data_IF_356743203920
#
_entry.id   IF_356743203920
#
_cell.length_a   1.000
_cell.length_b   1.000
_cell.length_c   1.000
_cell.angle_alpha   90.00
_cell.angle_beta   90.00
_cell.angle_gamma   90.00
#
_symmetry.space_group_name_H-M   'P 1'
#
loop_
_entity.id
_entity.type
_entity.pdbx_description
1 polymer ?
#
# COMPACT_ATOMS: atom_id res chain seq x y z
N UNK A 1 -60.38 13.05 -69.90
CA UNK A 1 -60.12 13.97 -68.12
C UNK A 1 -60.72 12.61 -67.68
N UNK A 2 -60.00 11.91 -66.49
CA UNK A 2 -60.26 11.17 -65.38
C UNK A 2 -60.49 11.53 -64.32
N UNK A 3 -61.41 11.55 -63.56
CA UNK A 3 -61.17 11.87 -61.74
C UNK A 3 -60.13 11.07 -61.20
N UNK A 4 -59.83 11.88 -60.20
CA UNK A 4 -58.88 11.22 -59.24
C UNK A 4 -58.99 12.58 -58.44
N UNK A 5 -60.25 12.51 -57.93
CA UNK A 5 -60.26 13.28 -56.56
C UNK A 5 -60.13 11.89 -55.58
N UNK A 6 -58.96 12.35 -54.85
CA UNK A 6 -58.20 11.72 -54.14
C UNK A 6 -59.16 12.28 -52.57
N UNK A 7 -60.55 11.84 -51.99
CA UNK A 7 -60.87 12.34 -50.79
C UNK A 7 -59.96 11.64 -49.53
N UNK A 8 -58.88 12.78 -49.38
CA UNK A 8 -58.74 12.70 -48.19
C UNK A 8 -60.04 12.80 -46.73
N UNK A 9 -60.77 11.41 -46.55
CA UNK A 9 -61.16 11.55 -44.96
C UNK A 9 -60.73 11.71 -44.09
N UNK A 10 -60.58 13.13 -43.78
CA UNK A 10 -60.11 13.05 -41.98
C UNK A 10 -61.26 12.60 -41.05
N UNK A 11 -60.67 11.46 -40.64
CA UNK A 11 -61.63 11.16 -40.02
C UNK A 11 -61.48 11.59 -38.48
N UNK A 12 -62.16 12.62 -37.59
CA UNK A 12 -62.39 13.10 -36.84
C UNK A 12 -62.50 12.05 -35.32
N UNK A 13 -61.30 12.42 -34.43
CA UNK A 13 -61.57 11.09 -33.16
C UNK A 13 -62.89 11.86 -32.51
N UNK A 14 -63.22 10.43 -32.15
CA UNK A 14 -64.64 10.15 -30.70
C UNK A 14 -63.69 10.58 -29.50
N UNK A 15 -64.55 11.57 -29.12
CA UNK A 15 -64.28 11.21 -27.52
C UNK A 15 -63.49 10.32 -26.28
N UNK A 16 -64.56 9.84 -26.81
CA UNK A 16 -64.37 8.12 -26.00
C UNK A 16 -62.89 7.29 -26.45
N UNK A 17 -62.42 7.30 -28.02
CA UNK A 17 -61.28 6.94 -28.63
C UNK A 17 -60.22 7.78 -28.25
N UNK A 18 -60.17 9.17 -27.32
CA UNK A 18 -59.31 10.34 -27.51
C UNK A 18 -59.10 9.99 -25.67
N UNK A 19 -60.44 9.60 -25.08
CA UNK A 19 -60.23 9.03 -23.41
C UNK A 19 -59.08 7.81 -23.26
N UNK A 20 -59.38 6.97 -24.14
CA UNK A 20 -59.15 5.60 -24.00
C UNK A 20 -57.21 5.26 -24.33
N UNK A 21 -56.88 6.48 -25.35
CA UNK A 21 -55.86 6.46 -25.84
C UNK A 21 -55.12 7.51 -24.56
N UNK A 22 -55.54 8.32 -23.91
CA UNK A 22 -54.81 9.07 -22.76
C UNK A 22 -54.66 7.77 -21.81
N UNK A 23 -55.52 7.40 -21.43
CA UNK A 23 -55.54 6.49 -20.22
C UNK A 23 -54.50 5.25 -20.51
N UNK A 24 -54.35 4.33 -21.70
CA UNK A 24 -53.41 3.44 -22.26
C UNK A 24 -52.06 4.56 -22.00
N UNK A 25 -52.08 5.52 -22.51
CA UNK A 25 -50.66 6.45 -22.64
C UNK A 25 -50.33 6.49 -21.00
N UNK A 26 -50.98 6.85 -20.28
CA UNK A 26 -50.71 7.22 -18.58
C UNK A 26 -50.24 5.95 -17.91
N UNK A 27 -50.91 4.98 -18.14
CA UNK A 27 -50.58 3.53 -17.73
C UNK A 27 -48.79 3.21 -18.04
N UNK A 28 -48.84 3.20 -19.17
CA UNK A 28 -47.43 3.42 -19.97
C UNK A 28 -46.43 3.74 -19.75
N UNK A 29 -46.72 5.46 -19.46
CA UNK A 29 -45.80 6.36 -19.00
C UNK A 29 -45.49 5.86 -17.09
N UNK A 30 -46.54 5.74 -16.62
CA UNK A 30 -46.64 5.25 -14.80
C UNK A 30 -45.61 4.05 -15.16
N UNK A 31 -45.70 2.82 -15.84
CA UNK A 31 -45.05 1.64 -15.62
C UNK A 31 -43.36 2.13 -16.22
N UNK A 32 -43.30 2.94 -17.30
CA UNK A 32 -42.17 3.07 -17.76
C UNK A 32 -41.16 3.93 -16.62
N UNK A 33 -41.66 4.95 -15.82
CA UNK A 33 -41.43 5.53 -14.88
C UNK A 33 -40.81 4.62 -13.53
N UNK A 34 -42.15 3.61 -13.30
CA UNK A 34 -41.64 2.75 -11.86
C UNK A 34 -40.35 1.94 -12.62
N UNK A 35 -40.63 1.59 -13.90
CA UNK A 35 -39.19 0.65 -14.26
C UNK A 35 -37.87 1.45 -14.65
N UNK A 36 -37.62 3.22 -15.06
CA UNK A 36 -36.84 3.94 -14.74
C UNK A 36 -36.25 3.90 -13.40
N UNK A 37 -37.10 4.31 -12.60
CA UNK A 37 -36.85 4.68 -10.95
C UNK A 37 -36.21 3.52 -10.23
N UNK A 38 -36.57 1.97 -10.33
CA UNK A 38 -36.39 0.98 -9.75
C UNK A 38 -35.06 0.44 -10.45
N UNK A 39 -35.03 0.46 -11.99
CA UNK A 39 -33.61 0.55 -12.51
C UNK A 39 -32.30 1.54 -11.92
N UNK A 40 -32.44 2.56 -11.43
CA UNK A 40 -31.82 3.27 -11.32
C UNK A 40 -31.41 3.14 -9.95
N UNK A 41 -32.05 2.84 -9.24
CA UNK A 41 -31.90 2.28 -7.91
C UNK A 41 -30.86 1.41 -7.90
N UNK A 42 -31.02 -0.29 -8.04
CA UNK A 42 -30.84 -1.06 -8.39
C UNK A 42 -29.23 -0.98 -9.08
N UNK A 43 -28.69 0.22 -9.74
CA UNK A 43 -27.83 0.44 -10.72
C UNK A 43 -27.20 1.17 -9.30
N UNK A 44 -27.56 2.03 -8.57
CA UNK A 44 -26.91 2.61 -7.63
C UNK A 44 -26.27 2.03 -6.73
N UNK A 45 -27.13 0.96 -6.14
CA UNK A 45 -26.69 -0.21 -5.32
C UNK A 45 -25.82 -0.90 -5.82
N UNK A 46 -25.91 -1.35 -7.01
CA UNK A 46 -24.46 -1.77 -7.75
C UNK A 46 -23.41 -1.26 -7.34
N UNK A 47 -24.05 0.05 -8.30
CA UNK A 47 -22.21 0.43 -8.17
C UNK A 47 -21.74 0.80 -6.73
N UNK A 48 -22.56 1.38 -5.31
CA UNK A 48 -21.93 1.15 -4.05
C UNK A 48 -20.83 -0.02 -3.97
N UNK A 49 -21.82 -1.39 -4.12
CA UNK A 49 -21.66 -2.67 -3.80
C UNK A 49 -19.77 -2.85 -4.76
N UNK A 50 -19.80 -2.17 -6.05
CA UNK A 50 -18.21 -2.47 -6.90
C UNK A 50 -17.74 -1.77 -6.00
N UNK A 51 -17.77 -0.54 -5.61
CA UNK A 51 -17.17 0.68 -5.50
C UNK A 51 -16.58 0.42 -4.19
N UNK A 52 -17.47 -0.38 -2.98
CA UNK A 52 -16.73 -1.03 -1.56
C UNK A 52 -15.84 -2.47 -2.27
N UNK A 53 -16.12 -3.24 -2.90
CA UNK A 53 -15.76 -4.47 -3.05
C UNK A 53 -14.02 -3.84 -3.56
N UNK A 54 -13.83 -2.95 -4.70
CA UNK A 54 -12.61 -2.32 -5.21
C UNK A 54 -11.68 -1.79 -3.88
N UNK A 55 -12.13 -1.41 -2.75
CA UNK A 55 -11.23 -0.63 -1.92
C UNK A 55 -11.03 -2.09 -0.64
N UNK A 56 -11.91 -2.85 -0.51
CA UNK A 56 -11.40 -3.92 0.18
C UNK A 56 -10.49 -4.94 -0.50
N UNK A 57 -10.57 -5.17 -2.23
CA UNK A 57 -9.56 -5.54 -2.69
C UNK A 57 -8.16 -4.73 -2.87
N UNK A 58 -8.47 -3.50 -2.84
CA UNK A 58 -7.31 -2.77 -2.81
C UNK A 58 -6.39 -2.88 -1.53
N UNK A 59 -7.19 -2.93 -0.62
CA UNK A 59 -6.73 -3.20 0.89
C UNK A 59 -5.81 -4.09 1.00
N UNK A 60 -6.77 -5.38 0.31
CA UNK A 60 -5.84 -6.78 0.89
C UNK A 60 -4.93 -7.28 -0.08
N UNK A 61 -4.63 -6.38 -1.14
CA UNK A 61 -3.94 -6.26 -2.42
C UNK A 61 -2.45 -5.61 -2.06
N UNK A 62 -2.47 -4.73 -1.40
CA UNK A 62 -1.95 -3.76 -1.07
C UNK A 62 -0.92 -4.59 0.45
N UNK A 63 -1.18 -4.83 0.55
CA UNK A 63 -0.82 -5.52 2.26
C UNK A 63 -0.44 -6.69 1.77
N UNK A 64 -0.93 -7.75 1.47
CA UNK A 64 -0.33 -8.87 0.71
C UNK A 64 0.60 -8.34 0.02
N UNK A 65 0.96 -8.04 -1.05
CA UNK A 65 2.01 -7.73 -2.05
C UNK A 65 2.81 -7.29 -1.33
N UNK A 66 2.96 -6.20 -0.21
CA UNK A 66 3.89 -5.69 0.70
C UNK A 66 4.37 -6.98 1.24
N UNK A 67 3.97 -7.72 2.08
CA UNK A 67 4.59 -9.12 2.92
C UNK A 67 5.22 -9.61 1.84
N UNK A 68 4.21 -10.75 0.76
CA UNK A 68 5.87 -11.34 -0.22
C UNK A 68 6.30 -10.44 -0.72
N UNK A 69 6.23 -9.43 -1.43
CA UNK A 69 7.38 -8.60 -1.95
C UNK A 69 8.47 -8.22 -0.58
N UNK A 70 8.46 -8.41 0.37
CA UNK A 70 9.46 -7.90 1.62
C UNK A 70 10.57 -8.88 1.09
N UNK A 71 12.01 -7.98 1.47
CA UNK A 71 12.93 -7.98 1.54
C UNK A 71 14.27 -7.54 0.82
N UNK A 72 15.43 -8.12 0.33
CA UNK A 72 16.06 -7.07 -0.50
C UNK A 72 16.26 -8.59 -1.54
N UNK A 73 16.82 -8.20 -2.36
CA UNK A 73 17.49 -9.13 -3.67
C UNK A 73 18.97 -9.38 -3.76
N UNK A 74 19.59 -9.37 -2.26
CA UNK A 74 20.51 -9.33 -2.08
C UNK A 74 21.29 -10.97 -2.80
N UNK A 75 21.94 -11.24 -3.14
CA UNK A 75 22.34 -12.88 -3.83
C UNK A 75 22.55 -13.79 -3.06
N UNK A 76 22.55 -14.01 -1.80
CA UNK A 76 23.00 -14.89 -0.54
C UNK A 76 22.09 -14.90 0.03
N UNK A 77 20.89 -14.51 -0.13
CA UNK A 77 19.89 -14.35 0.54
C UNK A 77 19.74 -13.13 1.94
N UNK A 78 19.40 -12.49 2.32
CA UNK A 78 19.18 -11.49 3.51
C UNK A 78 19.24 -12.09 4.88
N UNK A 79 18.70 -13.09 5.39
CA UNK A 79 18.55 -13.75 6.55
C UNK A 79 19.39 -14.03 7.40
N UNK A 80 21.04 -14.37 6.12
CA UNK A 80 22.10 -15.03 6.79
C UNK A 80 23.50 -14.11 7.22
N UNK A 81 22.84 -12.68 6.46
CA UNK A 81 24.43 -11.62 6.12
C UNK A 81 23.91 -10.82 7.59
N UNK A 82 25.46 -10.32 8.02
CA UNK A 82 25.21 -9.52 9.04
C UNK A 82 25.10 -8.17 8.59
N UNK A 83 24.37 -7.09 9.28
CA UNK A 83 23.70 -5.77 8.76
C UNK A 83 24.76 -5.24 9.84
N UNK A 84 25.03 -4.03 8.66
CA UNK A 84 26.07 -2.69 9.47
C UNK A 84 25.44 -1.61 8.73
N UNK A 85 24.94 -0.56 10.29
CA UNK A 85 24.89 0.34 9.46
C UNK A 85 25.85 1.40 9.44
N UNK A 86 25.85 2.60 8.27
CA UNK A 86 26.95 3.39 7.66
C UNK A 86 26.14 4.11 7.43
N UNK A 87 24.89 4.42 7.72
CA UNK A 87 23.82 5.97 7.21
C UNK A 87 24.07 7.11 8.12
N UNK A 88 24.97 6.65 9.36
CA UNK A 88 25.35 8.00 10.03
C UNK A 88 24.21 8.15 11.07
N UNK A 89 22.83 7.42 10.78
CA UNK A 89 21.69 7.63 12.08
C UNK A 89 21.96 7.04 13.37
N UNK A 90 20.91 7.28 14.29
CA UNK A 90 20.74 6.84 15.63
C UNK A 90 19.96 5.62 15.02
N UNK A 91 20.69 4.59 15.32
CA UNK A 91 20.49 3.05 15.13
C UNK A 91 19.06 2.25 16.23
N UNK A 92 19.29 3.42 17.27
CA UNK A 92 18.18 3.11 18.00
C UNK A 92 16.41 3.51 17.55
N UNK A 93 16.33 4.17 16.94
CA UNK A 93 15.05 5.03 16.17
C UNK A 93 14.76 3.80 15.14
N UNK A 94 15.71 3.53 14.24
CA UNK A 94 15.77 2.78 13.08
C UNK A 94 16.20 1.39 12.73
N UNK A 95 16.24 0.62 14.17
CA UNK A 95 16.47 -0.84 14.44
C UNK A 95 15.84 -1.70 13.65
N UNK A 96 15.04 -1.84 12.89
CA UNK A 96 14.28 -2.07 12.04
C UNK A 96 15.46 -1.97 10.64
N UNK A 97 15.83 -0.96 10.50
CA UNK A 97 16.80 -0.80 8.86
C UNK A 97 17.94 -1.82 8.96
N UNK A 98 17.92 -1.91 10.49
CA UNK A 98 19.44 -2.82 10.42
C UNK A 98 19.99 -3.79 10.87
N UNK A 99 18.56 -4.68 11.02
CA UNK A 99 18.43 -6.06 11.32
C UNK A 99 18.10 -6.93 10.29
N UNK A 100 18.18 -8.33 10.57
CA UNK A 100 17.85 -8.87 9.24
C UNK A 100 16.54 -9.24 8.62
N UNK A 101 15.33 -8.69 9.45
CA UNK A 101 14.33 -9.40 9.35
C UNK A 101 13.62 -8.21 8.01
N UNK A 102 12.57 -8.86 7.60
CA UNK A 102 12.21 -8.21 6.05
C UNK A 102 10.41 -7.73 6.63
N UNK A 103 9.99 -7.92 7.72
CA UNK A 103 8.19 -8.51 7.65
C UNK A 103 8.20 -7.88 9.39
N UNK A 104 8.03 -7.03 9.80
CA UNK A 104 7.91 -6.58 11.49
C UNK A 104 6.46 -6.55 11.83
N UNK A 105 5.24 -6.62 12.50
CA UNK A 105 4.65 -6.28 13.00
C UNK A 105 4.55 -5.72 14.35
N UNK A 106 3.35 -5.27 14.59
CA UNK A 106 3.20 -4.37 16.13
C UNK A 106 2.42 -3.94 16.31
N UNK A 107 1.52 -3.16 17.90
CA UNK A 107 0.59 -2.34 17.95
C UNK A 107 0.98 -0.54 17.41
N UNK A 108 0.12 0.06 16.69
CA UNK A 108 0.36 1.12 16.29
C UNK A 108 0.81 1.90 17.09
N UNK A 109 0.41 1.99 19.05
CA UNK A 109 0.75 2.52 19.73
C UNK A 109 2.36 3.08 20.59
N UNK A 110 2.79 1.58 19.84
CA UNK A 110 4.59 1.39 20.00
C UNK A 110 5.45 2.36 19.13
N UNK A 111 4.63 2.58 18.44
CA UNK A 111 5.25 3.69 16.66
C UNK A 111 4.93 4.91 16.17
N UNK A 112 3.91 5.05 17.24
CA UNK A 112 2.98 6.57 16.98
C UNK A 112 4.14 7.46 17.37
N UNK A 113 4.81 7.87 17.72
CA UNK A 113 6.13 8.96 18.31
C UNK A 113 6.69 8.92 16.71
N UNK A 114 7.28 7.57 16.27
CA UNK A 114 8.15 7.37 14.98
C UNK A 114 7.26 8.08 13.66
N UNK A 115 5.51 7.77 13.84
CA UNK A 115 4.91 8.34 12.71
C UNK A 115 5.53 9.91 13.08
N UNK A 116 4.69 10.48 13.94
CA UNK A 116 4.45 11.52 14.29
C UNK A 116 5.58 12.64 14.16
N UNK A 117 6.66 12.31 14.77
CA UNK A 117 8.55 12.59 13.95
C UNK A 117 8.29 12.57 12.90
N UNK A 118 8.26 11.77 11.97
CA UNK A 118 8.50 11.23 10.65
C UNK A 118 7.90 11.92 9.37
N UNK A 119 6.77 12.47 9.86
CA UNK A 119 5.58 13.32 8.89
C UNK A 119 5.25 14.21 9.38
N UNK A 120 5.23 15.56 8.28
CA UNK A 120 4.46 16.65 8.77
C UNK A 120 2.91 16.53 9.17
N UNK A 121 1.75 15.42 8.51
CA UNK A 121 0.92 15.26 8.62
C UNK A 121 0.41 14.70 10.15
N UNK A 122 -0.61 15.53 10.64
CA UNK A 122 -0.88 15.43 11.76
C UNK A 122 -2.45 14.01 11.64
N UNK A 123 -1.80 13.32 12.26
CA UNK A 123 -2.55 12.25 12.36
C UNK A 123 -3.30 11.77 13.66
N UNK A 124 -4.67 11.56 13.84
CA UNK A 124 -5.30 10.83 15.08
C UNK A 124 -5.69 9.23 15.01
N UNK A 125 -4.71 8.41 15.53
CA UNK A 125 -4.57 6.86 15.42
C UNK A 125 -5.69 6.33 16.40
N UNK A 126 -6.39 5.30 16.30
CA UNK A 126 -7.22 4.63 16.39
C UNK A 126 -6.75 3.35 18.37
N UNK A 127 -7.33 3.71 19.15
CA UNK A 127 -6.78 2.45 19.71
C UNK A 127 -6.88 1.18 19.59
N UNK A 128 -5.12 -0.04 19.84
CA UNK A 128 -5.67 -1.12 19.81
C UNK A 128 -5.08 -1.40 18.31
N UNK A 129 -5.23 -0.89 17.30
CA UNK A 129 -4.95 -1.24 16.03
C UNK A 129 -3.35 -1.60 15.73
N UNK A 130 -3.22 -2.49 14.75
CA UNK A 130 -1.98 -3.09 14.76
C UNK A 130 -0.83 -1.78 13.46
N UNK A 131 0.20 -2.28 13.41
CA UNK A 131 1.05 -1.89 11.83
C UNK A 131 1.55 -2.82 11.40
N UNK A 132 1.83 -2.81 10.11
CA UNK A 132 2.90 -3.63 9.17
C UNK A 132 3.98 -3.08 8.73
N UNK A 133 4.99 -3.50 8.85
CA UNK A 133 6.31 -2.90 8.61
C UNK A 133 7.03 -3.52 7.61
N UNK A 134 7.32 -3.41 6.41
CA UNK A 134 8.21 -4.31 5.58
C UNK A 134 9.64 -3.15 4.92
N UNK A 135 10.52 -4.13 4.72
CA UNK A 135 11.95 -3.61 3.81
C UNK A 135 11.57 -3.85 2.28
N UNK A 136 11.64 -3.03 1.63
CA UNK A 136 11.34 -3.21 0.50
C UNK A 136 12.65 -2.33 -0.60
N UNK A 137 12.31 -2.92 -1.94
CA UNK A 137 13.47 -2.62 -2.36
C UNK A 137 13.37 -1.97 -3.70
N UNK A 138 13.30 -0.91 -4.43
CA UNK A 138 12.97 -0.34 -5.48
C UNK A 138 13.17 -0.44 -6.88
N UNK A 139 15.11 -0.65 -6.59
CA UNK A 139 15.83 -1.06 -7.94
C UNK A 139 17.09 -1.30 -7.57
N UNK A 140 17.27 -1.80 -8.76
CA UNK A 140 18.89 -2.27 -7.88
C UNK A 140 20.13 -2.33 -8.78
N UNK A 141 21.64 -2.56 -8.77
CA UNK A 141 22.52 -2.12 -9.51
C UNK A 141 23.79 -3.11 -8.94
N UNK A 142 24.60 -3.47 -10.05
CA UNK A 142 25.79 -4.13 -9.55
C UNK A 142 26.80 -3.39 -9.93
N UNK A 143 28.05 -3.85 -8.57
CA UNK A 143 29.58 -2.72 -9.16
C UNK A 143 30.29 -3.06 -9.84
N UNK A 144 30.58 -2.31 -10.84
CA UNK A 144 31.70 -2.62 -11.35
C UNK A 144 33.46 -2.70 -11.08
N UNK A 145 33.66 -2.51 -9.97
CA UNK A 145 34.72 -2.35 -9.56
C UNK A 145 34.57 -2.33 -7.81
N UNK A 146 35.40 -2.49 -7.06
CA UNK A 146 35.69 -2.62 -5.74
C UNK A 146 35.57 -1.05 -5.28
N UNK A 147 34.64 -0.73 -4.19
CA UNK A 147 34.62 0.82 -3.59
C UNK A 147 35.50 1.83 -3.58
N UNK A 148 36.14 2.68 -4.16
CA UNK A 148 37.28 3.44 -3.55
C UNK A 148 36.56 4.78 -2.42
N UNK A 149 36.81 4.11 -0.91
CA UNK A 149 36.43 5.45 -0.15
C UNK A 149 34.98 5.27 -0.31
N UNK A 150 34.51 6.65 -1.00
CA UNK A 150 33.12 6.85 -0.48
C UNK A 150 32.66 6.49 -2.23
N UNK A 151 33.35 6.50 -3.13
CA UNK A 151 32.53 6.64 -4.05
C UNK A 151 32.22 4.58 -4.65
N UNK A 152 30.93 4.67 -5.26
CA UNK A 152 30.85 3.75 -5.81
C UNK A 152 30.54 3.26 -7.34
N UNK A 153 30.67 3.01 -7.87
CA UNK A 153 31.05 2.45 -9.55
C UNK A 153 29.59 1.51 -9.89
N UNK A 154 28.59 2.12 -10.61
CA UNK A 154 27.89 1.11 -10.77
C UNK A 154 27.89 0.59 -12.08
N UNK A 155 27.29 -0.43 -12.61
CA UNK A 155 26.76 -1.09 -13.97
C UNK A 155 26.21 -0.55 -14.75
N UNK A 156 24.99 -0.20 -14.61
CA UNK A 156 23.65 1.04 -14.79
C UNK A 156 23.52 2.19 -14.21
N UNK A 157 22.76 3.30 -14.64
CA UNK A 157 22.45 4.45 -14.64
C UNK A 157 21.03 4.35 -13.90
N UNK A 158 21.03 4.68 -12.29
CA UNK A 158 19.82 4.77 -11.61
C UNK A 158 19.43 6.35 -11.14
N UNK A 159 18.61 6.13 -11.21
CA UNK A 159 17.52 7.05 -10.91
C UNK A 159 17.91 7.59 -8.98
N UNK A 160 18.70 7.30 -8.62
CA UNK A 160 18.47 7.31 -6.87
C UNK A 160 18.76 9.00 -6.88
N UNK A 161 18.24 9.39 -5.42
CA UNK A 161 18.64 10.32 -5.29
C UNK A 161 19.83 10.89 -3.63
N UNK A 162 20.03 11.97 -3.73
CA UNK A 162 20.91 12.44 -2.28
C UNK A 162 20.04 12.27 -1.35
N UNK A 163 20.66 11.34 -0.15
CA UNK A 163 19.93 10.88 0.74
C UNK A 163 19.26 9.81 1.32
N UNK A 164 19.42 9.52 -0.13
CA UNK A 164 19.15 8.03 -0.32
C UNK A 164 19.49 6.33 0.26
N UNK A 165 19.08 6.01 1.03
CA UNK A 165 19.36 4.22 1.91
C UNK A 165 19.60 3.63 0.51
N UNK A 166 21.11 2.88 0.58
CA UNK A 166 21.35 1.92 -0.17
C UNK A 166 21.77 0.72 0.63
N UNK A 167 21.67 -0.67 0.32
CA UNK A 167 22.17 -1.68 0.73
C UNK A 167 22.97 -2.46 -0.07
N UNK A 168 24.54 -2.71 0.28
CA UNK A 168 25.31 -3.10 -0.50
C UNK A 168 25.61 -4.90 0.29
N UNK A 169 25.74 -5.42 -0.72
CA UNK A 169 25.35 -7.18 -0.44
C UNK A 169 26.19 -7.62 -1.02
N UNK A 170 27.73 -8.43 -0.18
CA UNK A 170 28.18 -9.60 -0.61
C UNK A 170 28.05 -10.89 -0.10
N UNK A 171 29.03 -11.82 0.37
CA UNK A 171 28.44 -12.86 0.59
C UNK A 171 27.69 -13.11 2.66
N UNK A 172 28.76 -12.19 2.86
CA UNK A 172 29.06 -12.28 4.90
C UNK A 172 28.15 -10.80 5.19
N UNK A 173 27.91 -9.82 4.45
CA UNK A 173 27.44 -8.72 4.80
C UNK A 173 26.76 -7.97 4.24
N UNK A 174 25.52 -7.03 5.15
CA UNK A 174 25.12 -5.88 4.39
C UNK A 174 25.32 -4.43 4.91
N UNK A 175 25.92 -3.98 4.44
CA UNK A 175 26.19 -2.65 4.69
C UNK A 175 25.16 -1.72 4.09
N UNK A 176 24.23 -1.17 4.93
CA UNK A 176 23.23 -0.26 4.60
C UNK A 176 24.04 1.07 4.73
N UNK A 177 23.88 2.09 3.59
CA UNK A 177 24.84 3.30 3.88
C UNK A 177 24.11 4.22 3.20
N UNK A 178 24.29 5.81 3.02
CA UNK A 178 23.69 6.43 2.72
C UNK A 178 23.99 7.29 1.58
N UNK A 179 23.40 8.16 0.34
CA UNK A 179 23.91 8.78 -0.57
C UNK A 179 24.21 10.17 -0.12
N UNK A 180 25.36 10.71 -0.44
CA UNK A 180 25.66 11.98 -0.06
C UNK A 180 25.67 12.62 -1.80
N UNK A 181 25.79 12.27 -3.06
CA UNK A 181 25.90 12.69 -4.02
C UNK A 181 25.73 11.83 -5.45
N UNK A 182 25.26 12.05 -6.03
CA UNK A 182 25.18 11.51 -7.70
C UNK A 182 25.76 11.90 -9.08
N UNK A 183 26.38 11.24 -9.75
CA UNK A 183 26.87 11.68 -10.96
C UNK A 183 26.23 10.08 -12.10
N UNK A 184 25.44 10.48 -12.74
CA UNK A 184 24.33 9.93 -13.67
C UNK A 184 25.25 9.52 -15.10
N UNK A 185 26.34 10.80 -15.45
CA UNK A 185 26.87 10.68 -16.41
C UNK A 185 28.27 9.17 -16.28
N UNK A 186 29.11 9.69 -15.18
CA UNK A 186 29.79 8.55 -15.14
C UNK A 186 28.95 6.91 -13.97
N UNK A 187 28.19 6.84 -14.17
CA UNK A 187 27.22 5.83 -13.30
C UNK A 187 27.78 5.98 -11.79
N UNK A 188 28.47 7.04 -10.73
CA UNK A 188 29.21 6.88 -9.59
C UNK A 188 28.11 7.68 -9.33
N UNK A 189 28.58 6.75 -7.71
CA UNK A 189 27.62 7.06 -6.36
C UNK A 189 28.89 7.77 -5.09
N UNK A 190 28.53 8.52 -4.68
CA UNK A 190 29.53 9.23 -3.49
C UNK A 190 28.19 8.79 -2.22
N UNK A 191 29.25 8.32 -1.32
CA UNK A 191 28.43 7.97 0.09
C UNK A 191 28.50 8.94 1.13
N UNK A 192 27.86 8.91 1.80
CA UNK A 192 28.18 9.97 3.09
C UNK A 192 29.44 9.07 4.39
N UNK A 193 29.46 7.79 3.91
CA UNK A 193 30.54 7.57 4.65
C UNK A 193 31.00 6.10 4.04
N UNK A 194 32.01 5.63 4.22
CA UNK A 194 32.85 4.41 3.84
C UNK A 194 31.75 3.13 4.10
N UNK A 195 31.78 2.08 3.03
CA UNK A 195 31.14 0.86 3.90
C UNK A 195 32.23 0.22 4.77
N UNK A 196 31.71 -0.40 5.97
CA UNK A 196 32.82 -1.16 6.81
C UNK A 196 33.55 -2.24 6.31
N UNK A 197 32.47 -3.06 4.89
CA UNK A 197 33.12 -3.84 4.76
C UNK A 197 33.83 -4.48 3.18
N UNK A 198 34.52 -5.09 2.94
CA UNK A 198 34.88 -5.32 1.56
C UNK A 198 33.75 -5.69 0.90
N UNK A 199 33.74 -4.90 -0.40
CA UNK A 199 32.77 -5.57 -1.65
C UNK A 199 33.51 -5.18 -2.91
N UNK A 200 33.19 -6.07 -3.86
CA UNK A 200 34.20 -6.81 -4.81
C UNK A 200 33.31 -6.00 -6.37
N UNK A 201 34.03 -6.43 -7.82
CA UNK A 201 33.14 -6.06 -8.82
C UNK A 201 31.88 -7.58 -8.88
N UNK A 202 31.33 -6.94 -9.32
CA UNK A 202 29.41 -7.84 -9.27
C UNK A 202 28.79 -8.01 -7.86
N UNK A 203 29.35 -7.39 -7.16
CA UNK A 203 28.68 -7.53 -5.58
C UNK A 203 27.04 -6.36 -6.08
N UNK A 204 26.55 -6.61 -5.04
CA UNK A 204 24.96 -5.96 -5.26
C UNK A 204 24.64 -4.79 -4.38
N UNK A 205 23.79 -4.30 -5.07
CA UNK A 205 23.54 -2.66 -4.50
C UNK A 205 22.37 -2.56 -5.17
N UNK A 206 21.66 -2.01 -3.78
CA UNK A 206 20.04 -2.05 -3.71
C UNK A 206 19.54 -0.79 -3.04
N UNK A 207 18.82 0.25 -3.91
CA UNK A 207 17.71 1.32 -2.96
C UNK A 207 16.87 0.39 -2.46
N UNK A 208 16.80 0.73 -0.95
CA UNK A 208 16.06 0.21 0.32
C UNK A 208 15.19 1.37 0.96
N UNK A 209 13.87 0.57 1.24
CA UNK A 209 12.72 1.86 1.84
C UNK A 209 12.35 0.68 2.92
N UNK A 210 12.04 1.60 3.75
CA UNK A 210 10.59 0.79 4.94
C UNK A 210 9.29 1.37 4.88
N UNK A 211 8.40 0.41 4.40
CA UNK A 211 6.92 0.93 4.33
C UNK A 211 6.32 0.37 5.48
N UNK A 212 5.73 1.43 6.15
CA UNK A 212 4.94 1.52 7.29
C UNK A 212 3.79 1.36 7.17
N UNK A 213 2.59 0.52 7.13
CA UNK A 213 1.12 0.68 7.08
C UNK A 213 0.40 0.37 8.52
N UNK A 214 -0.33 1.49 8.20
CA UNK A 214 -1.11 1.78 9.45
C UNK A 214 -2.46 2.38 9.54
N UNK A 215 -3.51 2.15 10.26
CA UNK A 215 -4.79 2.99 9.92
C UNK A 215 -4.88 4.06 10.81
N UNK A 216 -4.98 5.50 10.08
CA UNK A 216 -5.74 6.47 10.98
C UNK A 216 -6.43 7.42 10.22
N UNK A 217 -6.84 8.21 11.34
CA UNK A 217 -7.60 9.84 10.01
C UNK A 217 -6.66 10.64 10.40
N UNK A 218 -6.96 11.75 9.44
CA UNK A 218 -6.12 12.96 9.73
C UNK A 218 -7.20 14.15 9.93
N UNK A 219 -6.83 15.23 10.37
CA UNK A 219 -7.87 16.40 11.27
C UNK A 219 -7.93 17.12 9.78
N UNK A 220 -8.91 17.31 9.23
CA UNK A 220 -9.08 18.61 8.33
C UNK A 220 -9.47 19.87 9.49
N UNK A 221 -8.66 20.63 9.51
CA UNK A 221 -8.79 21.98 10.46
C UNK A 221 -10.38 22.84 9.93
N UNK A 222 -10.31 22.44 8.81
CA UNK A 222 -11.80 22.98 8.80
C UNK A 222 -13.08 22.25 9.02
N UNK A 223 -12.98 21.03 8.96
CA UNK A 223 -14.16 20.19 9.61
C UNK A 223 -13.28 19.40 10.46
N UNK A 224 -13.64 19.88 11.86
CA UNK A 224 -12.92 18.94 13.47
C UNK A 224 -14.12 17.90 13.44
N UNK A 225 -15.30 17.61 12.94
CA UNK A 225 -16.22 16.73 13.38
C UNK A 225 -16.54 15.50 12.41
N UNK A 226 -15.81 15.81 11.25
CA UNK A 226 -15.87 14.60 10.17
C UNK A 226 -14.24 13.92 9.99
N UNK A 227 -14.23 12.87 10.98
CA UNK A 227 -12.86 12.13 10.90
C UNK A 227 -12.94 11.00 9.83
N UNK A 228 -12.48 10.29 9.29
CA UNK A 228 -12.13 9.44 8.53
C UNK A 228 -11.43 8.68 8.22
N UNK A 229 -11.90 7.41 9.14
CA UNK A 229 -10.04 6.50 8.98
C UNK A 229 -9.60 6.09 7.26
N UNK A 230 -8.20 5.83 7.50
CA UNK A 230 -8.18 5.73 5.78
C UNK A 230 -6.56 4.04 6.42
N UNK A 231 -6.63 3.47 5.42
CA UNK A 231 -5.49 2.88 4.96
C UNK A 231 -4.22 3.86 4.57
N UNK A 232 -2.70 3.78 5.54
CA UNK A 232 -1.89 4.29 5.14
C UNK A 232 -0.43 3.81 4.77
N UNK A 233 0.11 4.16 3.96
CA UNK A 233 1.53 4.23 3.85
C UNK A 233 2.38 4.95 4.08
N UNK A 234 3.34 4.97 4.63
CA UNK A 234 4.69 5.58 5.39
C UNK A 234 5.74 5.19 4.36
N UNK A 235 6.53 5.55 3.75
CA UNK A 235 7.77 5.56 2.83
C UNK A 235 8.75 6.41 3.79
N UNK A 236 9.87 5.34 4.56
CA UNK A 236 11.11 5.88 4.79
C UNK A 236 11.97 5.32 3.90
N UNK A 237 13.06 6.56 3.19
CA UNK A 237 14.14 5.78 2.26
C UNK A 237 15.49 6.85 2.62
N UNK A 238 15.50 7.60 3.64
CA UNK A 238 16.96 7.81 4.40
C UNK A 238 16.66 9.54 4.08
N UNK A 239 15.48 10.26 3.08
CA UNK A 239 15.00 11.42 3.53
C UNK A 239 15.09 11.90 4.63
N UNK A 240 14.99 13.27 5.25
CA UNK A 240 14.61 14.08 6.14
C UNK A 240 12.87 13.38 7.04
N UNK A 241 12.49 13.86 6.06
CA UNK A 241 10.74 13.25 6.29
C UNK A 241 10.60 12.45 5.41
N UNK A 242 9.29 11.56 5.68
CA UNK A 242 8.92 10.25 4.87
C UNK A 242 7.77 10.98 3.76
N UNK A 243 7.63 9.97 3.37
CA UNK A 243 6.40 10.36 2.26
C UNK A 243 5.08 9.68 2.82
N UNK A 244 4.11 9.73 3.03
CA UNK A 244 3.17 9.46 3.25
C UNK A 244 1.80 9.36 2.46
N UNK A 245 1.16 8.09 1.83
CA UNK A 245 0.04 7.76 0.50
C UNK A 245 -0.90 7.38 1.57
N UNK A 246 -2.33 8.03 1.23
CA UNK A 246 -3.21 7.78 1.81
C UNK A 246 -3.33 6.38 0.72
N UNK A 247 -4.07 5.26 0.96
CA UNK A 247 -3.90 3.72 0.35
C UNK A 247 -5.83 3.59 -0.04
N UNK A 248 -6.57 3.70 0.99
CA UNK A 248 -7.82 3.17 0.76
C UNK A 248 -8.35 4.09 2.10
N UNK A 249 -9.38 4.62 1.71
CA UNK A 249 -10.20 5.38 2.43
C UNK A 249 -11.43 4.57 3.36
N UNK A 250 -11.81 5.31 4.12
CA UNK A 250 -12.66 3.89 5.49
C UNK A 250 -12.36 2.66 5.93
N UNK A 251 -10.77 2.55 5.60
CA UNK A 251 -10.44 1.49 7.01
C UNK A 251 -9.98 2.11 7.95
N UNK A 252 -10.37 1.39 8.82
CA UNK A 252 -9.55 1.18 10.36
C UNK A 252 -9.68 0.01 11.23
N UNK A 253 -9.30 0.01 11.93
CA UNK A 253 -9.03 -1.44 12.83
C UNK A 253 -8.54 -2.16 12.29
N UNK A 254 -7.13 -2.40 11.59
CA UNK A 254 -6.01 -3.12 11.30
C UNK A 254 -5.62 -3.60 12.43
N UNK A 255 -6.15 -5.13 12.21
CA UNK A 255 -5.08 -6.39 13.06
C UNK A 255 -4.85 -7.17 12.44
N UNK A 256 -3.40 -8.07 13.21
CA UNK A 256 -2.52 -8.89 12.31
C UNK A 256 -2.72 -9.81 13.38
N UNK A 257 -2.45 -11.25 12.72
CA UNK A 257 -2.70 -12.19 13.88
C UNK A 257 -1.87 -13.48 13.28
N UNK A 258 -0.52 -14.18 12.97
CA UNK A 258 -0.01 -14.98 12.73
C UNK A 258 -0.42 -16.08 12.97
N UNK A 259 0.01 -17.28 12.20
CA UNK A 259 0.51 -19.01 12.91
C UNK A 259 1.81 -19.34 12.85
N UNK A 260 1.70 -20.49 13.63
CA UNK A 260 3.14 -20.85 13.72
C UNK A 260 3.06 -22.41 14.20
N UNK A 261 3.68 -23.45 13.65
CA UNK A 261 3.26 -25.00 14.30
C UNK A 261 3.95 -25.50 15.47
N UNK A 262 3.10 -25.54 16.21
CA UNK A 262 3.56 -26.15 17.37
C UNK A 262 3.34 -27.81 17.31
N UNK A 263 4.35 -28.77 17.11
CA UNK A 263 3.65 -30.00 17.44
C UNK A 263 2.48 -30.42 16.92
N UNK A 264 2.83 -29.99 15.56
CA UNK A 264 1.48 -30.13 13.70
C UNK A 264 0.40 -29.43 14.40
N UNK A 265 -0.05 -28.83 15.67
CA UNK A 265 -0.93 -27.97 15.04
C UNK A 265 -0.51 -26.96 15.42
N UNK A 266 -1.75 -26.17 14.27
CA UNK A 266 -1.77 -24.50 13.95
C UNK A 266 -2.53 -23.77 14.87
N UNK A 267 -1.97 -23.09 15.63
CA UNK A 267 -3.19 -21.93 16.50
C UNK A 267 -2.60 -20.72 15.83
N UNK A 268 -3.49 -19.56 15.61
CA UNK A 268 -3.50 -18.44 15.17
C UNK A 268 -3.34 -17.18 16.84
N UNK A 269 -2.34 -16.81 16.85
CA UNK A 269 -1.73 -15.94 17.89
C UNK A 269 -1.89 -14.16 17.57
N UNK A 270 -2.26 -13.84 18.79
CA UNK A 270 -1.97 -12.24 18.48
C UNK A 270 -0.22 -11.62 18.57
N UNK A 271 -0.75 -10.22 18.64
CA UNK A 271 0.53 -9.33 18.34
C UNK A 271 0.31 -8.50 19.85
N UNK A 272 1.07 -8.47 20.12
CA UNK A 272 1.37 -8.51 21.85
C UNK A 272 2.48 -7.43 21.89
N UNK A 273 3.69 -7.36 20.95
CA UNK A 273 4.72 -6.61 21.54
C UNK A 273 5.24 -6.16 19.58
N UNK A 274 6.56 -5.92 19.26
CA UNK A 274 7.04 -5.50 18.37
C UNK A 274 7.46 -7.16 17.98
N UNK A 275 7.06 -7.78 16.84
CA UNK A 275 7.62 -9.08 16.50
C UNK A 275 7.71 -9.26 14.96
N UNK A 276 8.49 -9.80 14.34
CA UNK A 276 9.22 -10.22 12.91
C UNK A 276 9.08 -11.58 12.79
N UNK A 277 8.37 -11.95 11.63
CA UNK A 277 7.66 -13.06 11.07
C UNK A 277 8.65 -14.22 10.60
N UNK A 278 9.87 -13.31 10.70
CA UNK A 278 10.81 -14.57 10.33
C UNK A 278 11.49 -15.13 12.09
N UNK A 279 11.90 -14.34 12.86
CA UNK A 279 12.25 -14.75 13.72
C UNK A 279 11.46 -15.74 14.68
N UNK A 280 10.17 -15.93 14.60
CA UNK A 280 9.11 -16.47 15.07
C UNK A 280 8.87 -17.77 14.21
N UNK A 281 9.30 -18.00 12.81
CA UNK A 281 9.04 -18.99 11.97
C UNK A 281 7.26 -18.73 11.31
N UNK A 282 6.86 -17.94 11.54
CA UNK A 282 5.49 -17.83 11.70
C UNK A 282 5.22 -18.66 9.76
N UNK A 283 4.53 -19.14 9.56
CA UNK A 283 3.90 -19.89 8.08
C UNK A 283 2.76 -19.07 7.61
N UNK A 284 1.70 -18.14 8.38
CA UNK A 284 0.50 -17.62 8.03
C UNK A 284 0.70 -16.45 8.52
N UNK A 285 0.24 -15.32 7.50
CA UNK A 285 -0.36 -13.94 8.35
C UNK A 285 -2.28 -14.16 8.20
N UNK A 286 -2.67 -13.98 8.84
CA UNK A 286 -4.24 -13.19 8.82
C UNK A 286 -4.18 -11.76 9.26
N UNK A 287 -4.51 -10.90 8.25
CA UNK A 287 -4.72 -9.69 8.10
C UNK A 287 -6.64 -9.05 8.07
N UNK A 288 -6.30 -8.77 9.00
CA UNK A 288 -7.98 -8.25 9.05
C UNK A 288 -8.39 -6.21 9.61
N UNK A 289 -9.63 -6.18 8.70
CA UNK A 289 -9.85 -4.76 9.17
C UNK A 289 -11.38 -4.65 8.83
N UNK A 290 -11.67 -3.14 9.09
CA UNK A 290 -12.81 -2.55 9.11
C UNK A 290 -12.94 -1.46 7.86
N UNK A 291 -14.31 -1.76 6.71
CA UNK A 291 -14.55 -1.08 5.99
C UNK A 291 -15.85 -0.67 6.22
N UNK A 292 -16.18 0.32 6.54
CA UNK A 292 -17.48 1.06 6.68
C UNK A 292 -18.42 0.10 6.88
N UNK A 293 -17.56 -0.64 8.79
CA UNK A 293 -18.23 -1.34 9.70
C UNK A 293 -18.80 -2.63 9.24
N UNK A 294 -18.51 -3.01 8.09
CA UNK A 294 -17.85 -4.47 8.10
C UNK A 294 -16.58 -4.74 8.04
N UNK A 295 -16.66 -5.89 8.51
CA UNK A 295 -14.74 -6.90 9.07
C UNK A 295 -14.99 -7.36 7.39
N UNK A 296 -13.47 -7.34 7.15
CA UNK A 296 -12.63 -8.16 6.17
C UNK A 296 -11.87 -9.12 6.37
N UNK A 297 -11.37 -9.79 6.06
CA UNK A 297 -9.66 -10.39 6.63
C UNK A 297 -9.05 -11.61 5.04
N UNK A 298 -8.14 -11.29 5.25
CA UNK A 298 -6.92 -12.17 4.36
C UNK A 298 -6.15 -12.86 4.62
N UNK A 299 -5.80 -14.39 4.94
CA UNK A 299 -4.67 -14.72 4.81
C UNK A 299 -3.90 -15.06 3.95
N UNK A 300 -2.77 -14.46 4.30
CA UNK A 300 -0.90 -14.58 3.09
C UNK A 300 0.13 -15.83 3.56
N UNK A 301 0.19 -16.83 2.97
CA UNK A 301 1.19 -17.44 3.57
C UNK A 301 2.33 -16.87 3.31
N UNK A 302 3.38 -17.46 4.52
CA UNK A 302 4.79 -16.98 4.49
C UNK A 302 5.89 -18.28 4.52
#
# INVERSE_FOLDING_TARGET
MCQIHRNRLISGFTLVELMVGITISIIVITMAVNIYVSTKRSYQKAKLNIEQNIKVISAQKVLSDAIVNAGLSCKYGSDHQLYVNRTGEDSRRFKFFYDNYSVRLGKLSTIENLLKNSSNQKFLFHSGTDYLMVKTENSSAELTQKPLNLSLYLDKTQQWQNGDYLALCNNDYIDIVKISNTNNETKQIRLASAPANEFNKGDYIGKINIQIFFTAATVDPKKPSEYKYSLYMLVKNGQAHATVYPIVEGVSDLKLTYVVSDNKNLSWKEIYQDTSLNEIGAKALKISFKLDNQYYDKVVLL
#
